data_IF_501834371533
#
_entry.id   IF_501834371533
#
_cell.length_a   1.000
_cell.length_b   1.000
_cell.length_c   1.000
_cell.angle_alpha   90.00
_cell.angle_beta   90.00
_cell.angle_gamma   90.00
#
_symmetry.space_group_name_H-M   'P 1'
#
loop_
_entity.id
_entity.type
_entity.pdbx_description
1 polymer ?
#
# COMPACT_ATOMS: atom_id res chain seq x y z
N UNK A 1 -11.94 13.03 16.65
CA UNK A 1 -10.82 12.05 15.92
C UNK A 1 -9.64 11.64 17.37
N UNK A 2 -9.61 10.41 17.16
CA UNK A 2 -8.75 10.10 18.55
C UNK A 2 -7.42 10.24 17.96
N UNK A 3 -6.88 11.17 19.45
CA UNK A 3 -4.86 11.17 19.11
C UNK A 3 -4.35 9.93 18.82
N UNK A 4 -4.74 9.08 18.66
CA UNK A 4 -4.30 7.69 18.16
C UNK A 4 -4.04 7.55 16.21
N UNK A 5 -5.09 8.30 15.94
CA UNK A 5 -5.21 8.45 14.42
C UNK A 5 -4.33 9.24 13.56
N UNK A 6 -4.49 10.46 14.68
CA UNK A 6 -2.74 11.25 14.12
C UNK A 6 -1.81 10.95 14.36
N UNK A 7 -1.11 10.00 15.38
CA UNK A 7 -0.01 9.61 15.51
C UNK A 7 0.53 8.72 14.33
N UNK A 8 -1.25 7.58 14.43
CA UNK A 8 -0.64 6.77 13.03
C UNK A 8 -0.61 7.33 11.78
N UNK A 9 -0.94 8.24 11.52
CA UNK A 9 -1.03 9.25 10.26
C UNK A 9 0.07 9.58 10.08
N UNK A 10 0.89 10.54 11.40
CA UNK A 10 2.17 11.35 11.03
C UNK A 10 3.26 10.30 11.24
N UNK A 11 3.58 9.34 11.92
CA UNK A 11 4.04 8.18 12.36
C UNK A 11 4.33 7.03 11.72
N UNK A 12 3.46 6.61 10.87
CA UNK A 12 3.58 5.31 9.88
C UNK A 12 3.01 5.89 8.37
N UNK A 13 1.74 6.87 7.93
CA UNK A 13 1.45 6.82 6.28
C UNK A 13 2.78 7.94 6.48
N UNK A 14 2.98 8.84 6.73
CA UNK A 14 3.58 9.88 5.50
C UNK A 14 4.76 9.32 5.95
N UNK A 15 5.76 8.93 6.40
CA UNK A 15 7.21 8.28 6.63
C UNK A 15 7.18 6.80 5.61
N UNK A 16 6.08 6.18 5.55
CA UNK A 16 5.86 5.27 4.72
C UNK A 16 5.89 5.28 3.41
N UNK A 17 4.77 6.77 3.18
CA UNK A 17 4.68 6.77 1.94
C UNK A 17 5.70 7.39 1.27
N UNK A 18 6.48 8.35 2.03
CA UNK A 18 7.61 9.06 1.33
C UNK A 18 9.02 7.83 1.13
N UNK A 19 8.75 6.88 1.77
CA UNK A 19 9.58 5.72 1.58
C UNK A 19 9.36 4.97 0.19
N UNK A 20 8.18 4.61 0.34
CA UNK A 20 7.76 3.74 -0.83
C UNK A 20 7.74 4.67 -1.74
N UNK A 21 7.68 5.73 -2.28
CA UNK A 21 7.81 6.86 -3.29
C UNK A 21 9.21 7.22 -3.79
N UNK A 22 10.04 6.70 -3.01
CA UNK A 22 11.44 7.02 -3.76
C UNK A 22 12.44 6.11 -3.62
N UNK A 23 12.27 5.32 -2.61
CA UNK A 23 13.16 4.00 -1.97
C UNK A 23 12.93 2.60 -2.47
N UNK A 24 11.70 2.52 -2.80
CA UNK A 24 10.68 1.29 -3.32
C UNK A 24 11.71 0.50 -4.04
N UNK A 25 12.54 0.97 -5.41
CA UNK A 25 13.26 -0.25 -6.16
C UNK A 25 14.69 -0.46 -5.20
N UNK A 26 15.77 0.57 -4.53
CA UNK A 26 16.29 0.62 -4.00
C UNK A 26 16.16 -1.38 -2.79
N UNK A 27 15.14 -0.88 -1.83
CA UNK A 27 14.59 -1.88 -1.14
C UNK A 27 13.23 -2.75 -1.15
N UNK A 28 13.63 -3.36 -2.47
CA UNK A 28 11.97 -4.23 -2.88
C UNK A 28 11.60 -5.15 -1.56
N UNK A 29 12.19 -5.81 -1.13
CA UNK A 29 11.89 -6.84 -0.17
C UNK A 29 11.34 -5.81 1.16
N UNK A 30 11.26 -4.49 1.24
CA UNK A 30 10.77 -4.16 2.54
C UNK A 30 9.83 -3.56 1.83
N UNK A 31 9.59 -2.93 0.91
CA UNK A 31 8.70 -2.47 -0.29
C UNK A 31 7.66 -3.44 -0.41
N UNK A 32 7.95 -5.18 -0.92
CA UNK A 32 6.82 -5.74 -0.47
C UNK A 32 6.54 -6.43 0.92
N UNK A 33 7.10 -6.12 1.94
CA UNK A 33 6.67 -6.44 3.24
C UNK A 33 5.21 -5.59 3.63
N UNK A 34 5.40 -3.56 3.09
CA UNK A 34 4.34 -3.13 3.35
C UNK A 34 4.05 -2.98 2.29
N UNK A 35 3.87 -3.73 1.16
CA UNK A 35 2.27 -4.11 0.50
C UNK A 35 2.05 -5.26 1.03
N UNK A 36 2.51 -6.58 1.46
CA UNK A 36 1.45 -7.50 2.07
C UNK A 36 1.03 -7.24 3.26
N UNK A 37 1.39 -6.12 3.72
CA UNK A 37 0.49 -5.78 5.44
C UNK A 37 -0.37 -5.12 5.06
N UNK A 38 -0.51 -4.45 4.12
CA UNK A 38 -1.50 -3.19 3.42
C UNK A 38 -2.72 -4.42 2.70
N UNK A 39 -2.13 -5.27 2.05
CA UNK A 39 -3.21 -6.62 1.96
C UNK A 39 -3.89 -6.99 2.48
N UNK A 40 -3.11 -8.23 3.34
CA UNK A 40 -3.53 -8.68 4.79
C UNK A 40 -4.76 -7.98 5.25
N UNK A 41 -4.32 -6.75 5.80
CA UNK A 41 -4.87 -6.07 6.80
C UNK A 41 -6.09 -5.30 5.97
N UNK A 42 -6.12 -4.62 4.55
CA UNK A 42 -7.57 -4.50 4.01
C UNK A 42 -8.86 -5.69 4.00
N UNK A 43 -7.93 -7.21 3.57
CA UNK A 43 -8.58 -8.23 3.36
C UNK A 43 -9.11 -8.52 5.15
N UNK A 44 -8.68 -8.75 5.92
CA UNK A 44 -8.57 -9.06 7.28
C UNK A 44 -9.73 -7.74 7.70
N UNK A 45 -9.44 -6.82 8.16
CA UNK A 45 -10.10 -5.25 8.33
C UNK A 45 -11.65 -5.75 7.54
N UNK A 46 -12.17 -5.99 6.09
CA UNK A 46 -13.12 -6.21 5.45
C UNK A 46 -13.95 -6.84 6.09
N UNK A 47 -13.20 -8.54 5.95
CA UNK A 47 -13.93 -9.26 6.86
C UNK A 47 -14.26 -9.46 8.38
N UNK A 48 -13.48 -8.39 9.20
CA UNK A 48 -13.65 -8.35 9.91
C UNK A 48 -14.95 -6.92 10.63
N UNK A 49 -14.93 -6.10 9.65
CA UNK A 49 -15.69 -5.52 10.07
C UNK A 49 -17.29 -5.80 9.69
N UNK A 50 -17.46 -6.55 8.84
CA UNK A 50 -18.57 -7.85 8.58
C UNK A 50 -19.37 -8.50 10.11
N UNK A 51 -17.93 -8.67 10.59
CA UNK A 51 -18.25 -9.21 11.99
C UNK A 51 -18.45 -8.55 12.99
N UNK A 52 -18.06 -7.37 13.16
CA UNK A 52 -17.91 -6.04 14.22
C UNK A 52 -19.33 -5.85 14.09
N UNK A 53 -19.90 -5.76 13.40
CA UNK A 53 -21.37 -4.61 12.92
C UNK A 53 -21.97 -5.55 13.65
N UNK A 54 -22.18 -7.23 13.34
CA UNK A 54 -22.77 -7.88 14.70
C UNK A 54 -22.55 -8.22 16.09
N UNK A 55 -21.51 -8.03 16.19
CA UNK A 55 -21.15 -8.02 17.98
C UNK A 55 -20.54 -7.11 18.45
N UNK A 56 -20.55 -5.76 17.79
CA UNK A 56 -19.97 -4.80 18.18
C UNK A 56 -18.52 -4.58 19.12
N UNK A 57 -18.04 -5.06 18.44
CA UNK A 57 -16.12 -5.57 19.28
C UNK A 57 -15.56 -4.48 19.07
N UNK A 58 -14.83 -3.85 19.37
CA UNK A 58 -13.76 -2.97 18.55
C UNK A 58 -12.57 -3.41 18.98
N UNK A 59 -12.06 -4.84 18.89
CA UNK A 59 -11.01 -5.85 19.37
C UNK A 59 -10.52 -6.06 17.65
N UNK A 60 -11.25 -5.81 16.50
CA UNK A 60 -10.89 -6.24 15.54
C UNK A 60 -9.90 -5.65 14.69
N UNK A 61 -10.08 -4.12 14.55
CA UNK A 61 -8.92 -3.20 14.13
C UNK A 61 -7.19 -3.67 14.49
N UNK A 62 -7.39 -3.73 15.77
CA UNK A 62 -6.31 -4.31 16.79
C UNK A 62 -5.64 -6.16 15.92
N UNK A 63 -6.43 -6.20 15.67
CA UNK A 63 -6.25 -7.98 15.32
C UNK A 63 -6.27 -7.97 14.15
N UNK A 64 -6.49 -7.67 13.19
CA UNK A 64 -6.32 -7.01 11.77
C UNK A 64 -4.91 -6.51 12.04
N UNK A 65 -4.51 -5.83 12.25
CA UNK A 65 -2.96 -5.03 12.48
C UNK A 65 -2.19 -6.20 13.05
N UNK A 66 -2.30 -6.98 13.99
CA UNK A 66 -1.34 -7.88 14.45
C UNK A 66 -1.27 -9.33 13.37
N UNK A 67 -2.04 -9.88 12.85
CA UNK A 67 -2.14 -10.63 11.71
C UNK A 67 -1.25 -10.08 10.62
N UNK A 68 -1.71 -9.26 10.43
CA UNK A 68 -0.99 -8.61 8.58
C UNK A 68 0.33 -8.60 9.22
N UNK A 69 1.00 -7.70 9.91
CA UNK A 69 2.13 -8.24 10.44
C UNK A 69 2.92 -9.36 10.19
N UNK A 70 2.27 -10.02 10.87
CA UNK A 70 2.93 -11.86 10.84
C UNK A 70 2.57 -12.14 9.38
N UNK A 71 1.96 -12.23 8.54
CA UNK A 71 1.54 -12.61 7.59
C UNK A 71 2.01 -11.61 6.04
N UNK A 72 2.53 -10.80 6.50
CA UNK A 72 3.03 -9.52 5.37
C UNK A 72 4.74 -10.54 5.24
N UNK A 73 5.32 -11.10 5.77
CA UNK A 73 6.42 -11.85 6.00
C UNK A 73 6.63 -13.06 4.68
N UNK A 74 5.43 -13.62 4.19
CA UNK A 74 4.95 -14.42 3.16
C UNK A 74 5.75 -13.55 1.90
N UNK A 75 5.59 -12.77 2.10
CA UNK A 75 5.61 -11.58 0.75
C UNK A 75 6.96 -11.06 0.29
N UNK A 76 7.70 -11.34 1.63
CA UNK A 76 9.26 -10.84 1.55
C UNK A 76 9.97 -12.78 1.21
N UNK A 77 9.39 -13.68 2.10
CA UNK A 77 10.05 -15.09 1.18
C UNK A 77 9.93 -15.33 -0.05
N UNK A 78 8.62 -15.27 -0.40
CA UNK A 78 7.99 -15.27 -1.97
C UNK A 78 8.21 -14.14 -3.01
N UNK A 79 9.32 -13.80 -3.51
CA UNK A 79 9.53 -12.42 -4.22
C UNK A 79 8.47 -12.27 -5.07
N UNK A 80 7.78 -13.43 -5.53
CA UNK A 80 6.86 -13.58 -6.85
C UNK A 80 5.33 -13.16 -6.27
N UNK A 81 5.01 -13.74 -5.11
CA UNK A 81 3.84 -12.95 -4.32
C UNK A 81 4.20 -11.02 -4.02
N UNK A 82 5.31 -10.63 -3.48
CA UNK A 82 5.75 -9.22 -3.66
C UNK A 82 5.22 -8.71 -4.89
N UNK A 83 5.95 -9.16 -5.84
CA UNK A 83 6.02 -8.41 -7.08
C UNK A 83 4.18 -7.99 -7.49
N UNK A 84 3.67 -9.46 -7.06
CA UNK A 84 1.96 -9.48 -7.52
C UNK A 84 1.64 -8.60 -6.40
N UNK A 85 1.63 -8.50 -5.13
CA UNK A 85 1.11 -7.52 -4.22
C UNK A 85 1.49 -6.00 -4.37
N UNK A 86 2.25 -5.36 -5.15
CA UNK A 86 2.87 -4.12 -5.18
C UNK A 86 1.94 -4.01 -6.40
N UNK A 87 2.14 -4.61 -7.46
CA UNK A 87 0.86 -4.80 -8.64
C UNK A 87 -0.29 -4.13 -8.07
N UNK A 88 -1.17 -5.06 -7.19
CA UNK A 88 -2.09 -5.26 -7.07
C UNK A 88 -2.20 -4.04 -6.23
N UNK A 89 -1.69 -3.06 -5.02
CA UNK A 89 -1.88 -1.81 -4.92
C UNK A 89 -1.23 -0.44 -5.79
N UNK A 90 -0.68 -0.82 -6.52
CA UNK A 90 -0.47 0.64 -7.68
C UNK A 90 -2.30 0.48 -8.47
N UNK A 91 -2.11 -0.55 -8.79
CA UNK A 91 -3.64 -0.82 -9.56
C UNK A 91 -5.16 -0.08 -8.05
N UNK A 92 -4.73 -0.47 -7.34
CA UNK A 92 -5.41 0.18 -6.40
C UNK A 92 -5.62 1.36 -6.10
N UNK A 93 -4.42 2.27 -6.18
CA UNK A 93 -3.94 3.14 -5.66
C UNK A 93 -4.52 4.24 -7.49
N UNK A 94 -4.44 3.27 -8.44
CA UNK A 94 -4.93 4.56 -9.72
C UNK A 94 -6.40 4.19 -9.88
N UNK A 95 -6.82 3.00 -9.70
CA UNK A 95 -8.44 2.72 -9.05
C UNK A 95 -8.91 3.72 -8.46
N UNK A 96 -8.35 4.41 -7.00
CA UNK A 96 -8.94 5.21 -6.07
C UNK A 96 -8.98 6.45 -6.75
N UNK A 97 -7.17 7.08 -6.96
CA UNK A 97 -7.36 8.03 -7.87
C UNK A 97 -8.59 8.29 -8.72
N UNK A 98 -8.75 7.48 -9.81
CA UNK A 98 -9.77 7.82 -11.10
C UNK A 98 -11.40 7.75 -10.13
N UNK A 99 -11.45 6.98 -8.94
CA UNK A 99 -12.65 6.88 -8.13
C UNK A 99 -13.00 8.78 -7.52
N UNK A 100 -11.76 9.64 -7.19
CA UNK A 100 -11.87 10.82 -6.85
C UNK A 100 -12.17 11.75 -8.13
N UNK A 101 -11.74 11.60 -9.39
CA UNK A 101 -11.85 12.47 -10.56
C UNK A 101 -13.22 12.58 -11.42
N UNK A 102 -13.54 10.57 -11.45
CA UNK A 102 -15.09 10.44 -11.69
C UNK A 102 -16.11 11.34 -10.97
N UNK A 103 -17.14 11.25 -11.97
CA UNK A 103 -18.65 11.62 -11.33
C UNK A 103 -19.03 10.88 -10.72
N UNK A 104 -19.69 11.99 -9.33
CA UNK A 104 -20.65 11.09 -8.92
C UNK A 104 -21.43 9.81 -9.33
N UNK A 105 -22.05 10.00 -9.73
CA UNK A 105 -22.84 8.98 -10.77
C UNK A 105 -22.67 7.46 -11.12
N UNK A 106 -21.54 7.51 -11.46
CA UNK A 106 -20.84 6.25 -11.93
C UNK A 106 -20.86 5.55 -11.34
N UNK A 107 -20.65 5.34 -9.71
CA UNK A 107 -20.15 4.50 -8.60
C UNK A 107 -20.90 4.56 -7.79
N UNK A 108 -22.58 4.24 -8.03
CA UNK A 108 -23.43 4.49 -7.11
C UNK A 108 -23.41 3.13 -6.59
N UNK A 109 -23.35 1.99 -7.09
CA UNK A 109 -23.59 0.35 -6.58
C UNK A 109 -22.37 -0.42 -5.91
N UNK A 110 -22.28 -0.74 -5.25
CA UNK A 110 -21.22 -1.36 -4.41
C UNK A 110 -20.72 -2.52 -5.48
N UNK A 111 -21.65 -2.96 -5.59
CA UNK A 111 -20.96 -4.37 -6.82
C UNK A 111 -20.46 -3.84 -7.97
N UNK A 112 -20.68 -2.23 -8.63
CA UNK A 112 -19.68 -2.01 -9.37
C UNK A 112 -18.22 -1.75 -9.24
N UNK A 113 -18.84 -1.00 -7.68
CA UNK A 113 -17.18 -0.55 -7.22
C UNK A 113 -15.88 -1.69 -6.92
N UNK A 114 -16.68 -3.14 -6.32
CA UNK A 114 -16.05 -4.06 -6.35
C UNK A 114 -15.36 -4.77 -7.76
N UNK A 115 -16.17 -4.70 -8.63
CA UNK A 115 -15.72 -5.02 -10.05
C UNK A 115 -14.77 -4.24 -10.71
N UNK A 116 -14.93 -3.15 -10.75
CA UNK A 116 -13.88 -2.32 -11.02
C UNK A 116 -12.96 -2.29 -10.40
N UNK A 117 -12.74 -1.70 -9.42
CA UNK A 117 -11.11 -2.35 -8.09
C UNK A 117 -10.42 -3.11 -8.49
N UNK A 118 -11.20 -4.86 -8.49
CA UNK A 118 -10.81 -6.13 -8.08
C UNK A 118 -9.92 -6.10 -10.22
N UNK A 119 -11.08 -4.96 -11.14
CA UNK A 119 -10.57 -5.60 -12.31
C UNK A 119 -9.00 -5.12 -12.63
N UNK A 120 -9.56 -3.51 -12.19
CA UNK A 120 -7.80 -2.68 -12.18
C UNK A 120 -7.10 -3.06 -11.67
N UNK A 121 -6.65 -3.65 -10.25
CA UNK A 121 -6.08 -4.41 -9.76
C UNK A 121 -5.25 -5.84 -10.07
N UNK A 122 -6.13 -6.55 -10.72
CA UNK A 122 -6.10 -7.86 -11.68
C UNK A 122 -5.06 -6.81 -13.28
N UNK A 123 -5.54 -6.00 -13.84
CA UNK A 123 -4.62 -5.65 -14.73
C UNK A 123 -3.17 -5.40 -14.41
N UNK A 124 -3.25 -4.13 -13.59
CA UNK A 124 -1.62 -3.71 -12.80
C UNK A 124 -1.02 -4.81 -12.07
N UNK A 125 -1.89 -5.98 -11.67
CA UNK A 125 -0.95 -7.17 -11.52
C UNK A 125 -0.45 -8.08 -13.05
N UNK A 126 -0.93 -8.23 -13.55
CA UNK A 126 -0.84 -8.70 -15.30
C UNK A 126 0.73 -7.85 -15.50
N UNK A 127 0.11 -6.47 -15.72
CA UNK A 127 0.90 -5.53 -16.04
C UNK A 127 2.39 -5.58 -15.13
N UNK A 128 2.48 -5.51 -14.17
CA UNK A 128 3.87 -5.68 -13.22
C UNK A 128 4.97 -7.24 -14.23
N UNK A 129 4.18 -7.90 -14.32
CA UNK A 129 4.96 -9.29 -15.21
C UNK A 129 5.44 -8.36 -16.04
N UNK A 130 4.43 -7.80 -16.99
CA UNK A 130 4.93 -7.76 -18.39
C UNK A 130 5.97 -6.93 -18.52
N UNK A 131 5.79 -5.72 -17.77
CA UNK A 131 6.74 -4.52 -17.82
C UNK A 131 6.91 -4.32 -16.65
N UNK A 132 8.10 -4.79 -16.35
CA UNK A 132 8.21 -5.08 -14.98
C UNK A 132 9.14 -4.16 -14.31
N UNK A 133 9.68 -3.18 -15.10
CA UNK A 133 10.59 -2.14 -14.47
C UNK A 133 10.06 -0.60 -14.83
N UNK A 134 9.26 -0.32 -15.82
CA UNK A 134 8.27 0.57 -15.88
C UNK A 134 7.19 0.70 -15.14
N UNK A 135 6.24 -0.18 -14.79
CA UNK A 135 5.08 -0.54 -14.09
C UNK A 135 5.69 -0.24 -12.61
N UNK A 136 6.51 -1.04 -11.90
CA UNK A 136 7.44 -1.36 -10.64
C UNK A 136 7.81 0.18 -10.35
N UNK A 137 8.89 1.11 -10.91
CA UNK A 137 9.21 2.24 -10.20
C UNK A 137 8.15 3.65 -10.34
N UNK A 138 7.13 3.86 -11.56
CA UNK A 138 5.74 4.97 -11.48
C UNK A 138 5.12 4.12 -10.64
N UNK A 139 4.73 3.06 -10.64
CA UNK A 139 3.72 2.53 -9.51
C UNK A 139 4.07 2.72 -8.18
N UNK A 140 5.38 2.24 -7.86
CA UNK A 140 5.36 2.66 -6.54
C UNK A 140 5.58 3.91 -6.27
N UNK A 141 6.07 4.29 -6.72
CA UNK A 141 6.44 6.18 -6.65
C UNK A 141 4.33 6.51 -6.30
N UNK A 142 3.52 6.51 -7.55
CA UNK A 142 2.55 6.67 -7.48
C UNK A 142 2.32 6.17 -5.79
N UNK A 143 2.04 4.82 -5.78
CA UNK A 143 1.27 4.39 -4.64
C UNK A 143 1.91 4.53 -3.29
N UNK A 144 3.23 4.72 -3.31
CA UNK A 144 4.02 5.38 -1.81
C UNK A 144 3.54 7.70 -1.95
N UNK A 145 3.18 7.98 -3.24
CA UNK A 145 2.47 9.29 -2.88
C UNK A 145 1.30 9.04 -2.60
N UNK A 146 0.15 8.41 -3.07
CA UNK A 146 -0.71 7.85 -2.33
C UNK A 146 -1.07 8.25 -0.81
N UNK A 147 0.07 7.19 0.09
CA UNK A 147 -0.04 6.73 0.90
C UNK A 147 0.16 7.97 1.87
N UNK A 148 1.23 9.16 1.30
CA UNK A 148 1.86 10.14 1.89
C UNK A 148 0.62 11.27 1.97
N UNK A 149 -0.57 11.12 0.96
CA UNK A 149 -1.03 12.06 0.73
C UNK A 149 -2.66 11.71 2.10
N UNK A 150 -2.74 10.44 1.93
CA UNK A 150 -3.50 9.84 3.02
C UNK A 150 -3.13 10.25 4.05
N UNK A 151 -2.08 9.99 4.54
CA UNK A 151 -1.44 10.27 6.06
C UNK A 151 -1.84 12.02 6.11
N UNK A 152 -1.91 12.92 4.82
CA UNK A 152 -1.77 14.25 5.15
C UNK A 152 -3.05 14.37 5.55
N UNK A 153 -3.92 14.04 4.63
CA UNK A 153 -4.96 14.42 5.08
C UNK A 153 -6.00 13.67 6.12
N UNK A 154 -5.54 12.61 6.71
CA UNK A 154 -5.47 12.29 8.74
C UNK A 154 -5.32 13.32 9.27
N UNK A 155 -4.15 13.91 9.03
CA UNK A 155 -3.80 15.11 9.58
C UNK A 155 -4.73 16.95 9.95
N UNK A 156 -4.56 16.70 8.51
CA UNK A 156 -5.04 18.13 8.01
C UNK A 156 -6.41 18.29 8.09
N UNK A 157 -6.92 17.34 7.81
CA UNK A 157 -9.13 16.91 7.76
C UNK A 157 -9.45 17.36 6.61
N UNK A 158 -8.81 17.78 5.34
CA UNK A 158 -8.90 18.13 4.03
C UNK A 158 -10.37 16.92 3.30
N UNK A 159 -10.72 16.06 4.22
CA UNK A 159 -11.81 15.19 3.64
C UNK A 159 -11.64 14.63 2.46
N UNK A 160 -10.57 14.36 1.98
CA UNK A 160 -9.93 13.17 0.99
C UNK A 160 -10.52 12.00 1.41
N UNK A 161 -9.84 11.40 2.46
CA UNK A 161 -10.71 9.73 2.78
C UNK A 161 -11.76 9.88 2.92
N UNK A 162 -12.09 10.53 3.34
CA UNK A 162 -13.68 10.64 3.77
C UNK A 162 -14.64 10.50 2.25
N UNK A 163 -13.90 11.59 1.25
CA UNK A 163 -14.51 11.32 0.21
C UNK A 163 -14.73 10.32 -0.95
N UNK A 164 -13.51 9.39 -0.45
CA UNK A 164 -13.40 8.21 -0.78
C UNK A 164 -14.01 6.93 -0.29
N UNK A 165 -14.68 7.54 0.67
CA UNK A 165 -15.30 6.31 1.90
C UNK A 165 -16.62 6.98 1.19
N UNK A 166 -16.99 7.86 1.23
CA UNK A 166 -18.83 8.66 1.02
C UNK A 166 -18.68 8.18 -0.41
N UNK A 167 -17.87 8.42 -1.26
CA UNK A 167 -17.92 8.01 -2.57
C UNK A 167 -18.35 6.28 -2.94
N UNK A 168 -18.14 5.86 -1.95
CA UNK A 168 -18.84 3.94 -2.21
C UNK A 168 -20.25 4.64 -1.21
N UNK A 169 -20.61 4.88 -0.31
CA UNK A 169 -21.74 5.47 0.59
C UNK A 169 -22.78 6.68 -0.11
N UNK A 170 -23.90 6.09 -0.53
CA UNK A 170 -24.51 7.38 -1.40
C UNK A 170 -25.20 8.26 -0.34
N UNK A 171 -24.85 8.44 0.73
CA UNK A 171 -25.64 9.52 1.47
C UNK A 171 -25.26 10.90 1.73
N UNK A 172 -24.20 11.00 1.29
CA UNK A 172 -23.25 12.37 1.11
C UNK A 172 -23.07 13.43 -0.41
N UNK A 173 -23.32 14.44 -0.14
CA UNK A 173 -22.81 15.17 -1.44
C UNK A 173 -21.62 15.58 -0.93
N UNK A 174 -20.33 15.27 -1.71
CA UNK A 174 -19.28 15.97 -1.32
C UNK A 174 -19.07 17.18 -2.06
N UNK A 175 -18.25 18.31 -0.65
CA UNK A 175 -18.05 19.68 -0.79
C UNK A 175 -16.54 19.61 -1.67
N UNK A 176 -16.73 19.98 -3.20
CA UNK A 176 -15.13 20.33 -3.30
C UNK A 176 -14.27 21.28 -2.32
N UNK A 177 -13.65 21.05 -1.84
CA UNK A 177 -12.78 21.72 -1.00
C UNK A 177 -11.66 22.44 -1.60
N UNK A 178 -10.96 23.75 -1.58
CA UNK A 178 -9.86 23.60 -2.72
C UNK A 178 -8.65 22.83 -2.16
N UNK A 179 -8.30 23.03 -0.87
CA UNK A 179 -7.64 21.80 0.21
C UNK A 179 -7.39 20.79 -0.74
N UNK A 180 -8.66 19.88 -0.98
CA UNK A 180 -8.35 18.95 -1.67
C UNK A 180 -7.72 18.64 -2.96
N UNK A 181 -7.58 19.82 -3.73
CA UNK A 181 -7.18 19.63 -5.41
C UNK A 181 -5.67 20.20 -5.34
N UNK A 182 -5.55 20.88 -4.29
CA UNK A 182 -3.71 20.62 -3.91
C UNK A 182 -2.98 19.56 -3.81
N UNK A 183 -3.50 19.00 -2.67
CA UNK A 183 -3.07 17.57 -2.03
C UNK A 183 -3.32 16.53 -3.33
N UNK A 184 -4.24 16.47 -4.28
CA UNK A 184 -4.06 15.76 -5.22
C UNK A 184 -3.38 16.15 -6.38
N UNK A 185 -2.60 17.54 -6.24
CA UNK A 185 -1.31 18.04 -7.42
C UNK A 185 -0.27 17.90 -6.89
N UNK A 186 -0.39 17.64 -5.27
CA UNK A 186 0.85 17.33 -4.70
C UNK A 186 0.98 15.56 -4.65
N UNK A 187 0.24 15.11 -5.20
CA UNK A 187 0.30 13.31 -5.35
C UNK A 187 1.02 13.47 -7.00
N UNK A 188 0.75 14.06 -7.64
CA UNK A 188 1.67 13.79 -8.65
C UNK A 188 2.58 14.55 -8.76
N UNK A 189 2.90 15.47 -8.61
CA UNK A 189 4.32 16.03 -7.86
C UNK A 189 5.14 15.23 -7.17
N UNK A 190 4.84 14.46 -6.09
CA UNK A 190 5.24 13.16 -5.47
C UNK A 190 5.61 11.74 -6.52
N UNK A 191 4.75 11.55 -7.19
CA UNK A 191 4.98 10.71 -8.12
C UNK A 191 6.10 10.85 -9.19
N UNK A 192 5.83 12.09 -9.89
CA UNK A 192 7.20 12.18 -11.00
C UNK A 192 8.52 12.36 -10.03
N UNK A 193 8.68 12.89 -8.95
CA UNK A 193 9.90 13.28 -8.48
C UNK A 193 10.21 11.99 -7.56
N UNK A 194 9.59 10.99 -6.92
CA UNK A 194 9.70 9.40 -7.00
C UNK A 194 10.41 9.00 -7.70
N UNK A 195 9.05 9.10 -9.09
CA UNK A 195 9.74 7.99 -10.66
C UNK A 195 11.46 8.32 -10.84
N UNK A 196 11.63 9.60 -10.55
CA UNK A 196 12.90 10.65 -11.35
C UNK A 196 13.77 9.58 -10.23
N UNK A 197 13.47 9.58 -8.71
CA UNK A 197 14.71 10.02 -8.55
C UNK A 197 14.93 8.01 -8.13
N UNK A 198 13.83 7.59 -8.09
CA UNK A 198 13.93 5.81 -8.07
C UNK A 198 14.74 5.32 -9.40
N UNK A 199 14.29 5.99 -10.58
CA UNK A 199 15.07 5.30 -12.35
C UNK A 199 16.68 6.09 -11.87
N UNK A 200 17.27 7.10 -10.92
CA UNK A 200 18.45 7.55 -11.10
C UNK A 200 19.07 6.07 -10.20
N UNK A 201 18.21 5.37 -9.00
CA UNK A 201 18.89 4.75 -8.28
C UNK A 201 18.82 3.21 -8.60
N UNK A 202 18.38 2.88 -10.36
CA UNK A 202 18.58 1.92 -10.77
C UNK A 202 19.79 1.04 -11.08
N UNK A 203 20.14 0.43 -10.57
CA UNK A 203 21.63 0.16 -10.81
C UNK A 203 21.05 -2.10 -11.51
N UNK A 204 20.30 -1.66 -12.23
CA UNK A 204 19.62 -3.06 -12.65
C UNK A 204 18.29 -3.89 -12.71
N UNK A 205 18.52 -4.74 -13.39
CA UNK A 205 17.17 -5.89 -13.11
C UNK A 205 16.87 -5.63 -11.65
N UNK A 206 15.50 -5.71 -10.99
CA UNK A 206 14.88 -5.87 -9.57
C UNK A 206 15.15 -7.43 -9.92
N UNK A 207 15.77 -8.26 -8.72
CA UNK A 207 16.36 -9.64 -8.67
C UNK A 207 15.09 -10.21 -8.30
N UNK A 208 13.56 -10.97 -9.21
CA UNK A 208 12.97 -11.60 -8.62
C UNK A 208 13.44 -13.16 -8.18
N UNK A 209 14.08 -13.90 -8.89
CA UNK A 209 14.68 -14.99 -8.70
C UNK A 209 15.75 -15.60 -7.47
N UNK A 210 15.97 -14.11 -6.23
CA UNK A 210 16.95 -14.82 -5.74
C UNK A 210 16.08 -14.76 -4.20
N UNK A 211 16.04 -16.37 -3.99
CA UNK A 211 15.02 -16.34 -2.68
C UNK A 211 15.85 -16.12 -1.46
N UNK A 212 15.18 -15.15 -0.31
CA UNK A 212 15.84 -14.80 0.57
C UNK A 212 16.96 -15.95 1.77
N UNK A 213 18.01 -15.52 1.30
CA UNK A 213 18.81 -16.52 2.00
C UNK A 213 19.36 -15.81 3.56
N UNK A 214 18.64 -16.76 4.05
CA UNK A 214 18.75 -16.45 5.72
C UNK A 214 20.31 -17.10 6.16
N UNK A 215 21.23 -16.39 6.16
CA UNK A 215 22.68 -16.56 6.79
C UNK A 215 22.66 -16.76 8.15
N UNK A 216 22.48 -17.62 8.58
CA UNK A 216 22.57 -17.77 10.47
C UNK A 216 23.87 -18.03 10.43
N UNK A 217 24.11 -16.74 11.36
CA UNK A 217 26.11 -16.64 12.03
C UNK A 217 26.33 -17.83 12.12
N UNK A 218 27.06 -18.38 11.33
CA UNK A 218 27.50 -19.75 12.09
C UNK A 218 28.53 -19.49 13.47
N UNK A 219 27.93 -20.41 14.27
CA UNK A 219 28.33 -20.45 15.43
C UNK A 219 29.82 -20.52 16.04
N UNK A 220 31.04 -19.83 16.25
CA UNK A 220 32.14 -19.72 16.44
C UNK A 220 31.95 -20.76 17.70
N UNK A 221 32.66 -21.76 17.65
CA UNK A 221 32.55 -22.75 18.75
C UNK A 221 32.36 -23.93 18.80
N UNK A 222 32.20 -24.49 17.65
CA UNK A 222 32.71 -26.16 18.08
C UNK A 222 33.79 -26.60 17.87
N UNK A 223 34.32 -26.40 19.31
CA UNK A 223 35.41 -26.76 19.50
C UNK A 223 35.73 -28.68 18.96
N UNK A 224 36.70 -28.38 18.45
CA UNK A 224 36.50 -30.26 18.03
C UNK A 224 37.55 -31.18 19.17
N UNK A 225 36.24 -31.53 19.55
CA UNK A 225 36.16 -32.68 20.18
C UNK A 225 36.87 -33.99 19.88
N UNK A 226 38.09 -34.05 19.06
CA UNK A 226 38.15 -34.80 18.30
C UNK A 226 40.27 -34.79 18.31
N UNK A 227 40.50 -34.29 18.95
CA UNK A 227 42.20 -34.26 19.22
C UNK A 227 41.89 -34.75 20.88
N UNK A 228 42.48 -36.42 20.54
CA UNK A 228 43.46 -37.26 21.42
C UNK A 228 44.01 -36.20 22.69
#
# INVERSE_FOLDING_TARGET
MLVAEIILAVSFFIPAGLFVAFFANKHFRFTSYIAGFFIVEQLIAAIGYQISLNYNNSIVPSVAIIVSLGLAIFFVIIPVLGFAGIGALVGYSVAKFVVILANTRLFTNDWVNIIYLGTICGIFVALIFYEEYGVYIVGTAFWGGMLFIVGIDVFSKTGINNAILQRWNNSDKFVKTNSAWVLIATWFWITILGALIQNKFATGKVDRHTPYKINFPKRKGAVDASSV
#
